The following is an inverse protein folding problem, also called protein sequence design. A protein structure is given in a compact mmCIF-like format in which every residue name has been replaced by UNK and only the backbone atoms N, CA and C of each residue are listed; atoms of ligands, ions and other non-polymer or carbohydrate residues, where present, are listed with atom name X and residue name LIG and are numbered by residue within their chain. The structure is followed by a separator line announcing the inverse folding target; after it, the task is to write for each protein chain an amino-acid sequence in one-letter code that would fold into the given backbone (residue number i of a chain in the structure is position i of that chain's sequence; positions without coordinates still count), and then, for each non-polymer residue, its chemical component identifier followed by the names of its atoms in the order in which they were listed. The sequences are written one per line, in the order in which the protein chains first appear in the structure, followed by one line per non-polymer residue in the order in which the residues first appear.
data_IF_284583419924
#
_entry.id   IF_284583419924
#
_cell.length_a   1.000
_cell.length_b   1.000
_cell.length_c   1.000
_cell.angle_alpha   90.00
_cell.angle_beta   90.00
_cell.angle_gamma   90.00
#
_symmetry.space_group_name_H-M   'P 1'
#
loop_
_entity.id
_entity.type
_entity.pdbx_description
1 polymer ?
#
# COMPACT_ATOMS: atom_id res chain seq x y z
N UNK A 1 26.39 -40.33 44.12
CA UNK A 1 27.34 -39.53 43.59
C UNK A 1 28.04 -39.38 42.35
N UNK A 2 27.63 -38.91 40.92
CA UNK A 2 26.91 -38.01 40.73
C UNK A 2 26.47 -38.23 39.36
N UNK A 3 25.19 -37.93 38.62
CA UNK A 3 25.04 -38.31 37.66
C UNK A 3 25.08 -36.84 36.88
N UNK A 4 26.02 -37.44 35.16
CA UNK A 4 26.74 -36.13 34.41
C UNK A 4 25.51 -36.12 33.51
N UNK A 5 24.82 -35.11 33.91
CA UNK A 5 23.73 -34.33 32.73
C UNK A 5 24.41 -33.64 31.24
N UNK A 6 24.74 -34.25 30.45
CA UNK A 6 24.92 -34.08 29.00
C UNK A 6 23.72 -33.34 28.68
N UNK A 7 24.37 -32.09 28.57
CA UNK A 7 23.40 -30.80 27.75
C UNK A 7 23.99 -30.64 26.46
N UNK A 8 23.10 -31.06 25.79
CA UNK A 8 22.72 -31.08 24.49
C UNK A 8 22.51 -29.57 23.82
N UNK A 9 23.30 -28.57 23.26
CA UNK A 9 23.31 -27.13 23.08
C UNK A 9 22.35 -27.70 21.96
N UNK A 10 21.37 -27.53 21.29
CA UNK A 10 20.74 -27.19 20.23
C UNK A 10 21.16 -25.66 19.47
N UNK A 11 22.34 -25.94 18.60
CA UNK A 11 22.62 -24.56 18.24
C UNK A 11 21.09 -24.09 16.92
N UNK A 12 20.54 -23.32 17.15
CA UNK A 12 19.49 -22.85 16.44
C UNK A 12 20.03 -22.25 15.21
N UNK A 13 20.22 -22.62 14.15
CA UNK A 13 20.94 -21.97 13.05
C UNK A 13 19.74 -20.97 12.44
N UNK A 14 19.75 -20.03 12.97
CA UNK A 14 18.74 -18.97 12.24
C UNK A 14 19.10 -18.84 10.91
N UNK A 15 18.68 -19.60 10.09
CA UNK A 15 18.47 -19.20 8.57
C UNK A 15 18.10 -17.96 8.85
N UNK A 16 18.74 -16.75 8.42
CA UNK A 16 18.59 -15.40 8.11
C UNK A 16 17.98 -15.60 6.59
N UNK A 17 16.57 -15.23 6.79
CA UNK A 17 15.92 -14.66 5.48
C UNK A 17 16.98 -13.62 4.95
N UNK A 18 17.63 -14.01 3.96
CA UNK A 18 18.44 -12.34 3.29
C UNK A 18 17.11 -11.68 3.08
N UNK A 19 16.15 -10.63 3.57
CA UNK A 19 15.97 -9.88 2.69
C UNK A 19 16.49 -9.41 1.44
N UNK A 20 15.34 -10.03 0.85
CA UNK A 20 15.89 -9.63 -0.78
C UNK A 20 15.08 -8.25 -0.78
N UNK A 21 16.24 -7.04 -0.19
CA UNK A 21 15.54 -5.62 -0.50
C UNK A 21 14.82 -5.49 -1.29
N UNK A 22 13.23 -5.80 -1.32
CA UNK A 22 12.51 -4.86 -1.96
C UNK A 22 12.45 -3.79 -1.71
N UNK A 23 11.84 -2.80 -2.48
CA UNK A 23 11.16 -1.11 -1.71
C UNK A 23 9.83 -1.82 -0.82
N UNK A 24 9.66 -1.08 0.02
CA UNK A 24 8.94 -1.73 1.23
C UNK A 24 7.76 -0.69 0.73
N UNK A 25 7.55 0.35 0.45
CA UNK A 25 6.26 0.88 -0.72
C UNK A 25 6.03 0.44 -2.05
N UNK A 26 4.99 0.13 -2.72
CA UNK A 26 4.41 0.07 -3.82
C UNK A 26 3.43 1.36 -4.31
N UNK A 27 3.71 1.97 -5.33
CA UNK A 27 2.68 2.18 -6.43
C UNK A 27 1.93 1.47 -6.88
N UNK A 28 0.77 1.46 -6.61
CA UNK A 28 -0.59 1.11 -7.34
C UNK A 28 -1.59 2.14 -7.35
N UNK A 29 -2.58 1.79 -8.36
CA UNK A 29 -3.58 3.10 -8.94
C UNK A 29 -4.52 3.39 -7.65
N UNK A 30 -4.83 4.44 -7.44
CA UNK A 30 -5.35 5.38 -6.64
C UNK A 30 -4.39 5.17 -5.02
N UNK A 31 -3.42 4.55 -4.75
CA UNK A 31 -2.69 4.62 -4.36
C UNK A 31 -0.69 4.98 -4.05
N UNK A 32 -0.80 6.36 -4.66
CA UNK A 32 0.48 6.72 -4.53
C UNK A 32 1.47 6.84 -3.28
N UNK A 33 2.56 6.73 -4.11
CA UNK A 33 3.54 6.87 -2.95
C UNK A 33 4.10 8.29 -2.52
N UNK A 34 3.67 8.64 -1.08
CA UNK A 34 3.88 10.12 -0.56
C UNK A 34 5.02 9.84 0.11
N UNK A 35 6.02 10.86 -0.19
CA UNK A 35 7.21 11.02 1.17
C UNK A 35 7.36 12.59 1.09
N UNK A 36 6.87 13.46 2.76
CA UNK A 36 6.79 14.36 2.95
C UNK A 36 8.41 14.38 4.13
N UNK A 37 8.66 13.34 4.04
CA UNK A 37 10.07 13.73 5.10
C UNK A 37 9.20 13.69 6.78
N UNK A 38 8.43 14.04 7.17
CA UNK A 38 7.79 14.14 8.37
C UNK A 38 8.43 13.50 9.34
N UNK A 39 9.47 14.64 10.73
CA UNK A 39 9.97 13.51 11.55
C UNK A 39 11.28 13.41 10.98
N UNK A 40 11.66 13.84 10.01
CA UNK A 40 13.37 13.22 9.08
C UNK A 40 14.23 14.32 10.44
N UNK A 41 14.78 13.88 10.30
CA UNK A 41 15.78 14.88 11.26
C UNK A 41 17.40 14.78 11.32
N UNK A 42 17.76 14.11 9.67
CA UNK A 42 18.90 13.84 9.66
C UNK A 42 19.89 13.10 10.30
N UNK A 43 19.26 11.91 10.24
CA UNK A 43 20.14 10.99 11.56
C UNK A 43 20.85 9.61 10.59
N UNK A 44 20.65 9.75 9.50
CA UNK A 44 20.87 9.00 8.63
C UNK A 44 19.76 8.01 7.66
N UNK A 45 20.53 7.07 7.37
CA UNK A 45 19.98 5.93 6.76
C UNK A 45 19.90 4.02 7.53
N UNK A 46 18.77 3.75 7.65
CA UNK A 46 18.36 2.53 7.78
C UNK A 46 17.70 1.65 7.60
N UNK A 47 17.71 0.19 7.67
CA UNK A 47 16.85 -0.59 6.95
C UNK A 47 15.43 -0.41 7.71
N UNK A 48 15.31 0.07 8.88
CA UNK A 48 13.89 -0.16 9.98
C UNK A 48 13.81 0.77 10.91
N UNK A 49 13.77 1.94 10.21
CA UNK A 49 13.34 3.46 10.83
C UNK A 49 12.78 3.24 11.90
N UNK A 50 12.57 3.67 13.24
CA UNK A 50 11.55 3.46 14.23
C UNK A 50 11.23 4.86 14.95
N UNK A 51 11.48 6.00 14.62
CA UNK A 51 11.42 6.96 15.08
C UNK A 51 10.90 8.27 14.16
N UNK A 52 11.45 8.02 12.71
CA UNK A 52 11.43 8.63 11.71
C UNK A 52 12.48 9.34 11.62
N UNK A 53 13.49 9.75 12.69
CA UNK A 53 14.86 10.41 12.17
C UNK A 53 15.54 9.94 11.23
N UNK A 54 15.46 8.80 10.81
CA UNK A 54 16.69 8.26 9.44
C UNK A 54 15.52 7.91 8.71
N UNK A 55 16.32 8.22 7.20
CA UNK A 55 15.44 7.48 5.91
C UNK A 55 15.57 5.94 6.54
N UNK A 56 14.34 5.69 5.39
CA UNK A 56 14.22 3.92 4.34
C UNK A 56 15.23 3.74 4.08
N UNK A 57 16.56 2.94 4.41
CA UNK A 57 17.61 2.74 2.92
C UNK A 57 17.01 1.51 2.47
N UNK A 58 15.82 1.07 3.20
CA UNK A 58 15.15 -0.33 2.01
C UNK A 58 14.56 0.34 0.86
N UNK A 59 14.30 1.73 0.66
CA UNK A 59 13.94 2.72 -0.50
C UNK A 59 14.28 4.01 -0.64
N UNK A 60 15.75 4.14 0.54
CA UNK A 60 16.31 5.47 -0.07
C UNK A 60 17.64 5.14 -0.14
N UNK A 61 18.06 5.79 -1.46
CA UNK A 61 19.77 5.28 -1.50
C UNK A 61 20.58 6.85 -1.60
N UNK A 62 21.80 7.32 -1.57
CA UNK A 62 22.34 8.59 -2.01
C UNK A 62 23.69 8.01 -2.13
N UNK A 63 23.91 8.16 -3.56
CA UNK A 63 25.40 8.22 -3.60
C UNK A 63 26.53 9.69 -3.84
N UNK A 64 27.52 9.27 -4.32
CA UNK A 64 28.64 10.49 -4.13
C UNK A 64 29.10 11.27 -2.98
N UNK A 65 28.98 10.61 -2.46
CA UNK A 65 29.38 11.26 -0.95
C UNK A 65 30.91 10.72 -1.04
N UNK A 66 31.69 11.45 -0.07
CA UNK A 66 33.26 11.57 0.13
C UNK A 66 33.27 10.16 1.66
N UNK A 67 32.82 10.07 2.45
CA UNK A 67 32.19 8.47 3.04
C UNK A 67 31.86 7.65 2.36
N UNK A 68 31.28 7.79 0.89
CA UNK A 68 31.06 6.75 0.07
C UNK A 68 29.79 6.55 0.08
N UNK A 69 29.29 5.65 -1.18
CA UNK A 69 27.93 5.45 -1.29
C UNK A 69 27.46 4.40 -0.35
N UNK A 70 26.40 5.15 -0.27
CA UNK A 70 24.92 4.07 0.50
C UNK A 70 24.40 2.74 -0.25
N UNK A 71 24.44 1.74 0.00
CA UNK A 71 23.87 1.03 -0.28
C UNK A 71 21.90 0.61 -0.05
N UNK A 72 21.35 0.03 -0.54
CA UNK A 72 20.17 -0.39 0.09
C UNK A 72 20.12 -1.60 1.12
N UNK A 73 19.23 -1.23 2.21
CA UNK A 73 19.09 -2.41 3.28
C UNK A 73 20.38 -2.09 4.35
N UNK A 74 21.27 -0.94 4.08
CA UNK A 74 22.39 -1.16 4.59
C UNK A 74 21.90 0.54 6.09
N UNK A 75 23.23 0.31 7.00
CA UNK A 75 23.06 1.38 8.27
C UNK A 75 23.84 2.31 7.90
N UNK A 76 24.04 3.73 7.75
CA UNK A 76 24.66 4.48 7.97
C UNK A 76 24.26 6.09 8.58
N UNK A 77 24.83 5.76 9.63
CA UNK A 77 24.47 6.95 11.20
C UNK A 77 24.80 7.93 11.13
N UNK A 78 26.19 8.00 10.56
CA UNK A 78 27.49 8.78 11.21
C UNK A 78 28.23 9.54 9.82
N UNK A 79 28.67 10.60 10.05
CA UNK A 79 29.89 11.21 8.59
C UNK A 79 28.47 12.14 7.70
N UNK A 80 29.26 12.16 6.04
CA UNK A 80 27.80 12.71 5.47
C UNK A 80 26.57 12.17 5.69
N UNK A 81 26.19 10.70 6.12
CA UNK A 81 24.74 10.88 6.34
C UNK A 81 24.11 11.14 6.91
N UNK A 82 24.82 11.74 8.15
CA UNK A 82 23.79 12.10 9.22
C UNK A 82 24.05 13.30 10.02
N UNK A 83 23.99 14.72 8.96
CA UNK A 83 24.36 15.77 9.63
C UNK A 83 23.46 16.55 10.50
N UNK A 84 22.82 15.77 10.80
CA UNK A 84 21.54 16.49 11.40
C UNK A 84 20.27 16.88 10.75
N UNK A 85 19.43 18.49 11.58
CA UNK A 85 18.85 19.00 11.48
C UNK A 85 19.53 20.12 11.19
N UNK A 86 19.12 21.48 10.40
CA UNK A 86 19.69 22.57 10.29
C UNK A 86 18.33 23.87 9.53
N UNK A 87 18.50 24.99 9.57
CA UNK A 87 18.09 26.21 8.86
C UNK A 87 18.68 26.36 7.76
N UNK A 88 19.44 25.84 7.27
CA UNK A 88 20.18 26.53 5.55
C UNK A 88 21.85 26.79 6.37
N UNK A 89 22.40 27.66 5.36
CA UNK A 89 24.26 28.02 5.21
C UNK A 89 25.24 27.23 6.19
N UNK A 90 25.14 26.27 5.45
CA UNK A 90 25.97 25.07 6.55
C UNK A 90 27.10 24.66 5.22
N UNK A 91 28.19 24.90 6.00
CA UNK A 91 29.57 24.77 5.38
C UNK A 91 29.89 23.22 4.38
N UNK A 92 29.59 22.37 5.53
CA UNK A 92 30.14 20.73 5.43
C UNK A 92 29.25 19.86 4.43
N UNK A 93 29.81 19.16 3.70
CA UNK A 93 28.87 18.17 2.87
C UNK A 93 28.47 17.27 3.65
N UNK A 94 27.07 16.26 2.84
CA UNK A 94 26.55 15.94 3.35
C UNK A 94 24.53 16.19 3.55
N UNK A 95 24.68 15.05 3.50
CA UNK A 95 22.72 14.70 3.98
C UNK A 95 22.61 15.57 5.53
N UNK A 96 21.30 16.45 5.41
CA UNK A 96 20.94 17.43 6.44
C UNK A 96 19.41 17.02 6.19
N UNK A 97 18.65 17.16 7.14
CA UNK A 97 17.07 17.43 7.80
C UNK A 97 17.39 19.27 7.77
N UNK A 98 16.61 19.71 6.49
CA UNK A 98 16.98 21.35 6.31
C UNK A 98 15.25 21.46 6.61
N UNK A 99 15.22 22.43 8.01
CA UNK A 99 13.90 22.86 7.96
C UNK A 99 13.32 24.39 6.79
N UNK A 100 13.04 23.63 6.30
CA UNK A 100 12.83 25.33 4.75
C UNK A 100 11.64 26.30 5.62
N UNK A 101 10.51 25.88 6.64
CA UNK A 101 9.96 27.01 7.39
C UNK A 101 9.00 28.01 6.81
N UNK A 102 9.10 26.66 5.55
CA UNK A 102 7.38 27.04 4.56
C UNK A 102 6.17 26.59 5.35
N UNK A 103 5.21 27.59 5.66
CA UNK A 103 3.97 26.74 6.41
C UNK A 103 4.19 26.74 8.18
N UNK A 104 5.34 26.90 8.44
CA UNK A 104 5.71 26.03 9.63
C UNK A 104 7.17 25.33 9.73
N UNK A 105 7.38 24.92 10.75
CA UNK A 105 8.80 24.07 10.70
C UNK A 105 8.19 22.98 9.36
N UNK A 106 9.13 22.67 8.80
CA UNK A 106 8.80 21.88 7.34
C UNK A 106 9.95 21.05 7.08
N UNK A 107 10.42 20.49 7.85
CA UNK A 107 11.99 19.04 7.86
C UNK A 107 11.43 18.23 6.35
N UNK A 108 13.14 18.75 5.41
CA UNK A 108 13.21 18.39 4.06
C UNK A 108 14.40 17.63 3.73
N UNK A 109 14.16 16.78 2.99
CA UNK A 109 15.73 15.86 2.67
C UNK A 109 16.36 16.83 1.88
N UNK A 110 17.86 17.06 2.86
CA UNK A 110 18.59 18.62 2.15
C UNK A 110 20.31 17.93 2.21
N UNK A 111 20.55 18.28 1.08
CA UNK A 111 22.08 18.07 0.48
C UNK A 111 22.83 19.38 1.02
N UNK A 112 23.75 19.43 1.50
CA UNK A 112 24.74 20.31 1.39
C UNK A 112 25.48 19.12 0.37
N UNK A 113 25.82 20.07 -1.11
CA UNK A 113 26.88 19.62 -2.09
C UNK A 113 28.15 20.18 -1.40
N UNK A 114 29.34 19.47 -1.78
CA UNK A 114 30.66 19.35 -1.36
C UNK A 114 31.53 19.25 -2.57
N UNK A 115 32.54 19.72 -2.28
CA UNK A 115 34.05 19.41 -3.55
C UNK A 115 33.91 18.02 -3.50
N UNK A 116 33.81 16.78 -3.13
CA UNK A 116 33.32 15.22 -3.16
C UNK A 116 32.14 14.66 -2.39
N UNK A 117 31.25 15.95 -2.03
CA UNK A 117 29.82 15.37 -1.52
C UNK A 117 28.59 15.59 -2.75
N UNK A 118 28.22 14.66 -3.40
CA UNK A 118 26.97 14.78 -4.45
C UNK A 118 26.98 15.85 -5.32
N UNK A 119 28.79 16.11 -5.80
CA UNK A 119 29.21 16.66 -6.96
C UNK A 119 29.81 15.72 -7.73
N UNK A 120 29.72 15.05 -9.22
CA UNK A 120 27.90 14.69 -8.95
C UNK A 120 27.44 13.58 -7.75
N UNK A 121 26.48 13.50 -7.72
CA UNK A 121 26.10 12.46 -7.01
C UNK A 121 24.57 12.38 -7.16
N UNK A 122 23.87 11.46 -6.36
CA UNK A 122 22.50 10.46 -6.39
C UNK A 122 21.62 10.70 -5.26
N UNK A 123 20.41 11.09 -5.65
CA UNK A 123 18.87 10.49 -4.16
C UNK A 123 18.20 9.74 -5.15
N UNK A 124 18.19 8.61 -4.59
CA UNK A 124 17.66 7.55 -4.94
C UNK A 124 15.98 7.41 -4.25
N UNK A 125 14.93 7.11 -4.76
CA UNK A 125 13.91 6.37 -4.46
C UNK A 125 13.31 5.82 -5.07
N UNK A 126 13.56 4.30 -4.09
CA UNK A 126 12.79 2.68 -4.89
C UNK A 126 11.66 2.73 -4.39
N UNK A 127 10.89 2.56 -5.49
CA UNK A 127 9.58 1.86 -5.41
C UNK A 127 8.58 0.64 -6.14
N UNK A 128 8.37 -0.27 -5.47
CA UNK A 128 7.33 -1.34 -6.36
C UNK A 128 6.06 -0.82 -6.85
N UNK A 129 6.69 -1.66 -8.71
CA UNK A 129 5.14 -1.68 -9.18
C UNK A 129 4.31 -2.58 -8.43
N UNK A 130 3.23 -2.21 -7.94
CA UNK A 130 1.92 -3.03 -7.32
C UNK A 130 0.74 -3.15 -7.92
N UNK A 131 0.93 -2.63 -9.32
CA UNK A 131 -0.27 -2.63 -9.85
C UNK A 131 -1.07 -3.98 -10.15
N UNK A 132 -0.50 -4.92 -10.38
CA UNK A 132 -0.63 -6.12 -11.01
C UNK A 132 -0.65 -6.58 -12.31
N UNK A 133 -0.12 -5.34 -12.90
CA UNK A 133 0.22 -5.12 -14.53
C UNK A 133 1.58 -4.44 -15.35
N UNK A 134 1.63 -5.07 -16.21
CA UNK A 134 2.95 -3.80 -16.59
C UNK A 134 2.96 -2.60 -16.13
N UNK A 135 3.34 -1.43 -15.64
CA UNK A 135 3.81 0.06 -15.96
C UNK A 135 4.22 0.76 -16.82
N UNK A 136 3.75 1.06 -17.42
CA UNK A 136 4.02 1.82 -19.22
C UNK A 136 4.16 3.56 -18.52
N UNK A 137 3.41 3.85 -17.51
CA UNK A 137 3.66 5.48 -17.66
C UNK A 137 3.96 5.35 -15.37
N UNK A 138 4.25 6.63 -15.30
CA UNK A 138 4.00 6.73 -13.77
C UNK A 138 3.66 8.50 -13.78
N UNK A 139 3.48 8.95 -13.17
CA UNK A 139 3.37 10.51 -12.33
C UNK A 139 4.28 10.68 -11.10
N UNK A 140 5.62 11.68 -11.59
CA UNK A 140 6.19 11.73 -10.49
C UNK A 140 5.73 13.61 -10.03
N UNK A 141 5.88 13.79 -9.09
CA UNK A 141 6.26 15.60 -8.39
C UNK A 141 6.49 15.24 -7.38
N UNK A 142 7.45 17.17 -6.84
CA UNK A 142 8.12 16.75 -5.68
C UNK A 142 8.40 18.49 -5.80
N UNK A 143 8.63 18.75 -4.79
CA UNK A 143 8.98 20.27 -4.37
C UNK A 143 10.45 20.28 -4.23
N UNK A 144 10.90 21.12 -5.51
CA UNK A 144 12.50 21.32 -5.46
C UNK A 144 12.70 22.99 -4.77
N UNK A 145 13.62 23.00 -3.64
CA UNK A 145 14.07 23.93 -2.57
C UNK A 145 15.79 24.48 -3.20
N UNK A 146 15.61 25.52 -2.99
CA UNK A 146 17.67 26.24 -3.13
C UNK A 146 17.43 27.30 -1.63
N UNK A 147 18.85 27.17 -0.87
CA UNK A 147 19.11 28.48 -0.14
C UNK A 147 20.18 28.97 -0.66
N UNK A 148 19.86 29.70 -1.99
CA UNK A 148 20.85 30.25 -2.42
C UNK A 148 21.66 31.51 -2.15
N UNK A 149 22.80 31.00 -1.01
CA UNK A 149 24.11 31.39 -0.42
C UNK A 149 25.05 32.05 -1.03
N UNK A 150 25.42 30.67 -2.28
CA UNK A 150 26.66 31.06 -2.75
C UNK A 150 26.75 31.08 -3.95
N UNK A 151 27.96 31.50 -4.81
CA UNK A 151 28.31 31.99 -6.12
C UNK A 151 28.56 30.78 -7.02
N UNK A 152 27.55 29.94 -7.18
CA UNK A 152 27.83 28.72 -8.16
C UNK A 152 26.71 27.65 -8.19
N UNK A 153 26.07 27.07 -9.29
CA UNK A 153 24.81 26.64 -10.08
C UNK A 153 25.25 25.27 -9.94
N UNK A 154 24.42 24.32 -9.15
CA UNK A 154 24.05 23.39 -9.35
C UNK A 154 22.82 22.27 -10.35
N UNK A 155 23.18 21.35 -10.73
CA UNK A 155 21.90 20.80 -11.46
C UNK A 155 21.01 20.30 -10.30
N UNK A 156 19.75 19.82 -10.28
CA UNK A 156 19.43 18.46 -9.75
C UNK A 156 18.31 17.95 -11.27
N UNK A 157 18.72 17.03 -12.03
CA UNK A 157 18.63 16.48 -12.94
C UNK A 157 17.47 14.69 -12.35
N UNK A 158 16.51 14.97 -13.05
CA UNK A 158 15.63 13.95 -12.62
C UNK A 158 15.72 12.43 -13.33
N UNK A 159 15.75 11.50 -13.53
CA UNK A 159 15.22 10.30 -14.50
C UNK A 159 14.98 9.00 -13.66
N UNK A 160 14.56 8.27 -14.34
CA UNK A 160 13.43 7.00 -13.94
C UNK A 160 14.18 5.53 -14.60
N UNK A 161 14.65 5.14 -13.98
CA UNK A 161 14.76 3.79 -14.06
C UNK A 161 14.50 2.09 -13.22
N UNK A 162 14.78 1.27 -14.17
CA UNK A 162 14.21 -0.16 -13.99
C UNK A 162 15.47 -0.38 -13.01
N UNK A 163 15.52 -1.15 -11.97
CA UNK A 163 16.51 -2.03 -11.22
C UNK A 163 17.13 -2.92 -11.74
N UNK A 164 16.14 -4.03 -12.71
CA UNK A 164 16.32 -5.45 -13.41
C UNK A 164 17.17 -4.84 -14.90
N UNK A 165 16.87 -3.20 -14.98
CA UNK A 165 17.56 -2.87 -16.65
C UNK A 165 17.85 -1.22 -16.55
N UNK A 166 19.02 -0.97 -16.38
CA UNK A 166 19.54 0.08 -16.26
C UNK A 166 19.59 1.20 -17.37
N UNK A 167 18.83 1.67 -17.99
CA UNK A 167 18.63 2.53 -19.47
C UNK A 167 17.55 3.43 -18.27
N UNK A 168 18.07 4.81 -17.89
CA UNK A 168 16.80 5.62 -17.61
C UNK A 168 16.02 6.34 -18.69
N UNK A 169 15.04 6.86 -18.41
CA UNK A 169 14.35 7.73 -19.16
C UNK A 169 14.41 8.76 -18.10
N UNK A 170 14.68 10.25 -19.10
CA UNK A 170 15.21 11.14 -18.72
C UNK A 170 13.73 12.07 -18.36
N UNK A 171 13.89 13.15 -17.37
CA UNK A 171 12.51 13.63 -16.85
C UNK A 171 12.92 15.28 -16.83
N UNK A 172 13.18 15.75 -17.60
CA UNK A 172 13.39 17.22 -17.93
C UNK A 172 12.42 18.27 -17.58
N UNK A 173 11.24 17.76 -16.92
CA UNK A 173 10.33 19.04 -16.65
C UNK A 173 10.70 18.79 -15.06
N UNK A 174 11.22 17.48 -14.76
CA UNK A 174 11.34 17.81 -13.56
C UNK A 174 13.06 18.12 -12.96
N UNK A 175 13.34 18.69 -13.71
CA UNK A 175 15.39 19.40 -13.73
C UNK A 175 14.95 20.26 -13.08
N UNK A 176 16.05 21.13 -12.25
CA UNK A 176 16.32 22.28 -11.88
C UNK A 176 17.67 22.58 -11.38
N UNK A 177 18.08 23.76 -11.97
CA UNK A 177 19.54 24.08 -11.53
C UNK A 177 19.57 25.52 -10.72
N UNK A 178 20.24 25.31 -9.83
CA UNK A 178 20.07 26.25 -8.74
C UNK A 178 20.72 28.05 -9.41
N UNK A 179 20.71 29.34 -9.14
CA UNK A 179 21.34 30.48 -9.78
C UNK A 179 22.82 30.30 -9.47
N UNK A 180 23.33 30.88 -10.38
CA UNK A 180 24.91 30.88 -10.03
C UNK A 180 25.21 31.98 -8.94
N UNK A 181 24.26 33.33 -8.97
CA UNK A 181 24.87 34.44 -8.03
C UNK A 181 23.98 34.31 -6.76
N UNK A 182 24.84 34.56 -5.95
CA UNK A 182 24.15 34.40 -4.08
C UNK A 182 23.22 35.65 -4.33
N UNK A 183 22.19 35.55 -3.39
CA UNK A 183 21.35 36.27 -2.96
C UNK A 183 21.74 36.97 -1.73
N UNK A 184 21.18 38.07 -1.86
CA UNK A 184 21.92 39.60 -0.90
C UNK A 184 21.51 39.29 0.75
N UNK A 185 20.32 38.44 0.24
CA UNK A 185 19.75 38.17 1.50
C UNK A 185 18.88 36.81 1.57
N UNK A 186 19.69 35.62 1.42
CA UNK A 186 19.22 34.22 1.36
C UNK A 186 18.42 33.56 2.59
N UNK A 187 17.28 32.87 1.02
CA UNK A 187 16.14 32.22 1.76
C UNK A 187 15.93 30.70 1.16
N UNK A 188 14.98 29.65 2.18
CA UNK A 188 14.64 28.73 1.03
C UNK A 188 13.53 29.35 0.33
N UNK A 189 13.73 29.28 -1.10
CA UNK A 189 12.98 29.17 -1.56
C UNK A 189 12.85 27.84 -2.98
N UNK A 190 11.12 27.51 -2.66
CA UNK A 190 10.68 26.33 -3.30
C UNK A 190 10.16 26.37 -4.80
N UNK A 191 10.44 25.47 -5.51
CA UNK A 191 9.38 25.08 -6.75
C UNK A 191 8.94 23.86 -7.08
N UNK A 192 7.78 23.75 -6.89
CA UNK A 192 6.73 22.60 -7.32
C UNK A 192 6.94 21.85 -8.72
N UNK A 193 7.19 21.19 -8.92
CA UNK A 193 7.72 20.02 -10.29
C UNK A 193 6.81 18.98 -10.05
N UNK A 194 6.09 18.45 -11.45
CA UNK A 194 5.60 17.49 -11.37
C UNK A 194 5.59 17.08 -13.28
N UNK A 195 5.79 15.87 -13.53
CA UNK A 195 6.10 15.07 -14.59
C UNK A 195 4.98 13.89 -14.85
N UNK A 196 4.73 13.50 -16.09
CA UNK A 196 4.40 12.54 -16.54
C UNK A 196 4.83 11.65 -17.03
N UNK A 197 5.97 10.26 -16.67
CA UNK A 197 7.11 9.93 -17.35
C UNK A 197 6.32 8.38 -18.47
N UNK A 198 6.47 8.62 -19.77
CA UNK A 198 6.67 7.65 -20.55
C UNK A 198 7.60 6.08 -20.46
N UNK A 199 6.77 5.41 -19.75
CA UNK A 199 7.92 3.63 -19.79
C UNK A 199 7.19 3.18 -20.79
N UNK A 200 6.51 3.03 -22.02
CA UNK A 200 5.89 2.40 -22.81
C UNK A 200 6.95 1.56 -23.64
N UNK A 201 8.24 2.12 -23.84
CA UNK A 201 9.04 1.81 -24.09
C UNK A 201 10.01 0.42 -23.78
N UNK A 202 9.82 0.60 -22.30
CA UNK A 202 10.92 -0.46 -21.18
C UNK A 202 9.49 -0.42 -20.06
N UNK A 203 8.56 -0.91 -19.88
CA UNK A 203 7.23 -0.93 -19.19
C UNK A 203 8.69 -1.98 -17.68
N UNK A 204 7.64 -1.31 -16.40
CA UNK A 204 8.63 -2.09 -15.45
C UNK A 204 7.01 -2.91 -15.27
N UNK A 205 7.84 -4.10 -15.24
CA UNK A 205 6.92 -6.19 -14.91
C UNK A 205 6.24 -5.34 -12.92
N UNK A 206 5.07 -6.18 -13.28
CA UNK A 206 4.51 -6.10 -11.87
C UNK A 206 5.24 -7.18 -10.60
N UNK A 207 5.13 -6.07 -9.47
CA UNK A 207 6.47 -6.91 -8.23
C UNK A 207 7.85 -6.33 -8.86
N UNK A 208 8.23 -5.82 -9.77
CA UNK A 208 9.40 -5.31 -10.25
C UNK A 208 9.55 -3.81 -9.50
N UNK A 209 10.95 -3.45 -9.37
CA UNK A 209 11.17 -2.04 -9.07
C UNK A 209 11.51 -1.09 -9.55
N UNK A 210 11.33 0.10 -9.53
CA UNK A 210 11.69 1.35 -9.94
C UNK A 210 12.31 2.16 -9.38
N UNK A 211 13.08 3.23 -10.01
CA UNK A 211 14.08 4.05 -9.05
C UNK A 211 13.72 5.38 -10.00
N UNK A 212 12.93 5.74 -8.66
CA UNK A 212 13.10 7.92 -9.08
C UNK A 212 14.77 8.30 -8.83
N UNK A 213 15.71 8.69 -9.89
CA UNK A 213 16.33 9.35 -9.36
C UNK A 213 16.90 10.58 -9.43
N UNK A 214 17.35 11.35 -8.47
CA UNK A 214 17.55 12.99 -8.15
C UNK A 214 19.14 12.91 -8.87
N UNK A 215 19.75 13.43 -9.53
CA UNK A 215 21.05 13.25 -9.85
C UNK A 215 21.94 14.72 -10.00
N UNK A 216 22.75 15.11 -8.99
CA UNK A 216 23.29 16.50 -8.42
C UNK A 216 24.36 16.54 -9.13
N UNK A 217 25.04 17.91 -9.88
CA UNK A 217 26.43 17.82 -9.90
C UNK A 217 26.21 19.73 -10.10
N UNK A 218 27.73 19.92 -10.58
CA UNK A 218 28.55 21.58 -10.76
C UNK A 218 27.77 21.63 -12.12
N UNK A 219 27.32 23.40 -12.38
CA UNK A 219 26.90 23.87 -13.53
C UNK A 219 28.11 24.57 -13.97
N UNK A 220 28.32 25.57 -13.00
CA UNK A 220 29.09 26.95 -12.99
C UNK A 220 29.41 28.22 -11.94
N UNK A 221 30.33 28.59 -12.46
CA UNK A 221 30.19 29.55 -10.57
C UNK A 221 31.98 28.67 -9.87
N UNK A 222 31.79 29.30 -8.80
CA UNK A 222 33.15 28.97 -7.98
C UNK A 222 32.67 29.37 -6.60
N UNK A 223 33.73 28.18 -5.66
CA UNK A 223 33.11 28.32 -4.34
C UNK A 223 32.55 27.34 -4.08
N UNK A 224 31.95 27.43 -2.80
CA UNK A 224 31.09 26.66 -1.94
C UNK A 224 29.83 26.75 -3.21
N UNK A 225 28.74 25.66 -2.79
CA UNK A 225 27.19 25.53 -3.22
C UNK A 225 26.31 25.52 -2.39
N UNK A 226 25.51 26.32 -2.52
CA UNK A 226 24.42 26.33 -2.37
C UNK A 226 23.50 25.12 -1.47
N UNK A 227 22.97 25.11 -0.55
CA UNK A 227 22.22 24.10 0.13
C UNK A 227 20.89 23.88 -1.02
N UNK A 228 20.52 22.89 -1.05
CA UNK A 228 19.37 21.58 -1.70
C UNK A 228 18.73 20.76 -0.76
N UNK A 229 17.33 20.95 -1.41
CA UNK A 229 16.23 19.94 -0.56
C UNK A 229 15.05 19.73 -1.70
N UNK A 230 14.91 18.36 -1.68
CA UNK A 230 13.55 17.90 -1.66
C UNK A 230 12.54 17.99 -0.94
N UNK A 231 11.23 17.95 -1.23
CA UNK A 231 10.22 17.42 -0.57
C UNK A 231 8.97 17.33 -1.41
N UNK A 232 7.64 16.58 -0.21
CA UNK A 232 6.31 16.50 -1.08
C UNK A 232 6.73 15.20 -2.13
N UNK A 233 7.74 14.42 -1.96
CA UNK A 233 8.01 13.19 -3.42
C UNK A 233 6.88 12.32 -3.24
N UNK A 234 6.18 12.63 -4.56
CA UNK A 234 4.90 11.67 -4.36
C UNK A 234 5.09 10.79 -6.18
N UNK A 235 5.03 9.76 -6.38
CA UNK A 235 5.13 8.79 -7.03
C UNK A 235 3.91 7.75 -7.56
N UNK A 236 3.37 8.22 -8.84
CA UNK A 236 1.81 8.03 -8.70
C UNK A 236 1.48 6.87 -10.06
N UNK A 237 0.37 6.39 -10.32
CA UNK A 237 -0.15 5.99 -11.55
C UNK A 237 -1.15 6.92 -12.16
N UNK A 238 -1.04 6.92 -13.58
CA UNK A 238 -1.71 8.06 -14.08
C UNK A 238 -3.44 7.86 -13.86
N UNK A 239 -4.41 8.04 -13.63
CA UNK A 239 -6.11 7.97 -13.62
C UNK A 239 -6.34 7.11 -14.40
N UNK A 240 -5.58 7.23 -16.35
CA UNK A 240 -6.03 6.50 -17.14
C UNK A 240 -5.64 5.33 -17.27
N UNK A 241 -4.87 4.66 -16.09
CA UNK A 241 -4.14 3.21 -15.82
C UNK A 241 -4.64 2.38 -14.97
N UNK A 242 -6.33 3.26 -14.28
CA UNK A 242 -6.73 2.15 -13.31
C UNK A 242 -7.46 0.71 -13.71
N UNK A 243 -7.08 -0.65 -13.33
CA UNK A 243 -7.41 -1.53 -13.49
C UNK A 243 -8.67 -2.35 -13.10
N UNK A 244 -9.68 -2.36 -13.59
CA UNK A 244 -10.57 -2.79 -13.15
C UNK A 244 -10.57 -4.25 -12.59
N UNK A 245 -11.42 -4.95 -11.48
CA UNK A 245 -11.21 -6.09 -11.30
C UNK A 245 -9.82 -6.95 -10.77
N UNK A 246 -9.02 -5.96 -9.87
CA UNK A 246 -7.57 -6.28 -9.22
C UNK A 246 -8.03 -6.80 -7.24
N UNK A 247 -9.21 -5.98 -7.35
CA UNK A 247 -9.47 -6.09 -5.71
C UNK A 247 -9.58 -4.60 -5.24
N UNK A 248 -8.71 -3.76 -5.61
CA UNK A 248 -8.84 -2.51 -4.77
C UNK A 248 -9.54 -1.53 -5.99
N UNK A 249 -10.21 -0.43 -4.66
CA UNK A 249 -10.84 0.15 -5.60
C UNK A 249 -10.29 1.60 -6.26
N UNK A 250 -9.52 2.06 -7.23
CA UNK A 250 -8.57 2.84 -7.13
C UNK A 250 -9.27 3.82 -9.14
N UNK A 251 -8.34 5.38 -8.76
CA UNK A 251 -8.94 5.75 -10.00
C UNK A 251 -10.52 6.26 -10.07
N UNK A 252 -10.44 5.87 -11.36
CA UNK A 252 -12.05 6.24 -11.87
C UNK A 252 -13.16 5.16 -11.30
N UNK A 253 -12.72 4.43 -10.50
CA UNK A 253 -13.38 3.17 -10.07
C UNK A 253 -14.58 3.71 -8.73
N UNK A 254 -16.17 3.50 -9.28
CA UNK A 254 -16.68 3.56 -8.40
C UNK A 254 -16.57 2.08 -6.90
N UNK A 255 -16.63 1.20 -7.30
CA UNK A 255 -15.76 -0.26 -6.75
C UNK A 255 -14.93 -1.11 -7.41
N UNK A 256 -14.48 -2.37 -6.44
CA UNK A 256 -13.84 -3.30 -7.30
C UNK A 256 -13.80 -4.45 -6.61
N UNK A 257 -14.50 -5.95 -6.78
CA UNK A 257 -14.58 -6.89 -6.47
C UNK A 257 -13.95 -8.71 -6.62
N UNK A 258 -12.27 -7.66 -7.47
CA UNK A 258 -11.39 -8.67 -7.47
C UNK A 258 -11.61 -9.36 -9.16
N UNK A 259 -12.71 -8.93 -9.77
CA UNK A 259 -12.97 -9.57 -10.90
C UNK A 259 -13.68 -8.57 -12.24
N UNK A 260 -13.97 -8.68 -13.62
CA UNK A 260 -14.71 -7.94 -14.75
C UNK A 260 -15.65 -8.52 -14.82
N UNK A 261 -16.59 -9.36 -14.03
CA UNK A 261 -17.71 -9.60 -14.41
C UNK A 261 -18.64 -8.60 -13.72
N UNK A 262 -19.71 -8.77 -14.70
CA UNK A 262 -21.46 -8.19 -14.12
C UNK A 262 -22.37 -9.32 -13.49
N UNK A 263 -21.65 -9.33 -12.27
CA UNK A 263 -22.92 -9.95 -11.89
C UNK A 263 -24.24 -9.31 -11.59
N UNK A 264 -25.14 -10.28 -11.87
CA UNK A 264 -26.95 -10.67 -11.59
C UNK A 264 -27.43 -11.19 -9.85
N UNK A 265 -26.37 -11.75 -9.56
CA UNK A 265 -27.25 -12.65 -8.34
C UNK A 265 -25.98 -12.85 -7.68
N UNK A 266 -26.34 -12.75 -6.10
CA UNK A 266 -25.39 -12.86 -5.19
C UNK A 266 -25.32 -14.70 -5.39
N UNK A 267 -23.81 -15.16 -4.86
CA UNK A 267 -23.57 -16.93 -4.54
C UNK A 267 -24.63 -17.22 -3.88
N UNK A 268 -25.74 -18.63 -4.18
CA UNK A 268 -26.42 -19.38 -3.25
C UNK A 268 -25.96 -19.39 -2.19
N UNK A 269 -27.14 -19.34 -1.01
CA UNK A 269 -27.03 -19.42 0.31
C UNK A 269 -26.55 -17.74 0.92
N UNK A 270 -26.51 -16.23 0.05
CA UNK A 270 -26.18 -15.01 0.23
C UNK A 270 -27.47 -14.52 -0.06
N UNK A 271 -28.05 -14.25 1.29
CA UNK A 271 -29.46 -13.46 0.56
C UNK A 271 -29.27 -11.80 0.15
N UNK A 272 -28.10 -11.45 0.01
CA UNK A 272 -27.72 -10.14 0.13
C UNK A 272 -25.77 -9.89 -0.31
N UNK A 273 -25.41 -9.11 -0.83
CA UNK A 273 -24.12 -9.12 -1.30
C UNK A 273 -23.78 -7.94 -2.37
N UNK A 274 -22.68 -7.35 -1.53
CA UNK A 274 -22.17 -6.02 -2.87
C UNK A 274 -21.10 -6.51 -4.19
N UNK A 275 -21.35 -6.40 -5.22
CA UNK A 275 -20.38 -6.79 -6.71
C UNK A 275 -20.08 -5.31 -7.23
N UNK A 276 -19.88 -5.73 -8.48
CA UNK A 276 -18.77 -4.49 -9.24
C UNK A 276 -19.49 -4.40 -10.71
N UNK A 277 -19.41 -3.62 -11.51
CA UNK A 277 -19.91 -3.75 -12.89
C UNK A 277 -18.55 -4.07 -13.47
N UNK A 278 -18.17 -4.87 -14.71
CA UNK A 278 -17.48 -5.04 -14.94
C UNK A 278 -16.27 -4.16 -15.79
N UNK A 279 -16.67 -2.94 -15.39
CA UNK A 279 -15.68 -2.00 -15.99
C UNK A 279 -15.67 -0.91 -14.88
N UNK A 280 -16.27 -1.64 -13.64
CA UNK A 280 -16.07 -1.14 -12.24
C UNK A 280 -16.36 0.35 -12.08
N UNK A 281 -17.67 1.15 -13.12
CA UNK A 281 -18.05 2.20 -12.22
C UNK A 281 -19.08 2.45 -11.86
N UNK A 282 -19.39 1.09 -11.16
CA UNK A 282 -21.34 1.02 -10.20
C UNK A 282 -20.82 0.08 -9.43
N UNK A 283 -20.65 0.71 -8.47
CA UNK A 283 -21.14 -0.65 -7.02
C UNK A 283 -22.63 -1.64 -7.49
N UNK A 284 -23.00 -2.96 -6.99
CA UNK A 284 -24.03 -3.48 -7.68
C UNK A 284 -24.45 -3.72 -5.98
N UNK A 285 -25.72 -3.73 -5.25
CA UNK A 285 -26.08 -4.26 -4.57
C UNK A 285 -27.07 -5.04 -4.87
N UNK A 286 -26.85 -6.69 -4.75
CA UNK A 286 -27.68 -7.92 -5.25
C UNK A 286 -28.11 -8.69 -4.46
N UNK A 287 -28.98 -9.48 -4.65
CA UNK A 287 -29.94 -9.95 -3.73
C UNK A 287 -29.70 -11.39 -4.48
N UNK A 288 -29.73 -12.38 -3.64
CA UNK A 288 -29.16 -14.05 -3.85
C UNK A 288 -30.72 -14.94 -3.23
N UNK A 289 -30.30 -15.84 -3.88
CA UNK A 289 -31.07 -17.25 -3.90
C UNK A 289 -30.41 -17.91 -2.37
N UNK A 290 -31.65 -18.53 -1.54
CA UNK A 290 -31.41 -19.26 -0.70
C UNK A 290 -31.94 -20.00 0.13
N UNK A 291 -31.68 -21.48 0.78
CA UNK A 291 -32.74 -21.49 1.86
C UNK A 291 -33.39 -21.26 2.68
N UNK A 292 -34.98 -20.76 2.50
CA UNK A 292 -35.75 -20.48 3.50
C UNK A 292 -36.43 -18.89 2.85
N UNK A 293 -36.03 -18.60 1.86
CA UNK A 293 -36.18 -17.47 1.27
C UNK A 293 -37.87 -17.70 0.57
N UNK A 294 -38.88 -18.49 0.72
CA UNK A 294 -39.71 -18.71 0.19
C UNK A 294 -39.64 -19.71 -1.05
N UNK A 295 -38.99 -19.76 -2.07
CA UNK A 295 -38.98 -19.81 -3.34
C UNK A 295 -37.65 -21.40 -3.00
N UNK A 296 -38.60 -21.98 -3.96
CA UNK A 296 -37.64 -23.54 -4.12
C UNK A 296 -36.79 -23.53 -5.63
N UNK A 297 -35.32 -23.62 -5.21
CA UNK A 297 -34.15 -23.12 -6.27
C UNK A 297 -33.55 -24.75 -6.26
N UNK A 298 -34.36 -25.27 -6.77
CA UNK A 298 -34.15 -26.91 -7.25
C UNK A 298 -32.78 -27.03 -8.23
N UNK A 299 -32.78 -26.27 -9.13
CA UNK A 299 -30.90 -25.72 -9.80
C UNK A 299 -29.69 -25.91 -8.57
N UNK A 300 -30.09 -25.17 -7.37
CA UNK A 300 -29.43 -25.06 -6.39
C UNK A 300 -29.40 -26.39 -4.97
N UNK A 301 -29.77 -26.93 -5.21
CA UNK A 301 -29.79 -28.61 -4.78
C UNK A 301 -31.23 -28.37 -3.61
N UNK A 302 -31.96 -27.53 -3.61
CA UNK A 302 -33.20 -27.93 -3.10
C UNK A 302 -33.94 -28.61 -3.44
N UNK A 303 -34.51 -29.20 -2.62
CA UNK A 303 -35.87 -30.00 -2.73
C UNK A 303 -37.09 -29.61 -2.12
N UNK A 304 -36.92 -28.67 -0.98
CA UNK A 304 -38.34 -27.62 -0.75
C UNK A 304 -37.95 -26.44 -0.23
N UNK A 305 -38.88 -25.52 0.66
CA UNK A 305 -38.40 -24.25 1.05
C UNK A 305 -39.65 -24.01 1.69
N UNK A 306 -39.69 -24.12 2.51
CA UNK A 306 -40.66 -23.50 4.12
C UNK A 306 -40.61 -22.51 4.53
N UNK A 307 -39.82 -21.85 4.17
CA UNK A 307 -39.98 -20.29 4.75
C UNK A 307 -38.50 -19.77 6.20
N UNK A 308 -37.90 -20.81 6.20
CA UNK A 308 -36.88 -20.52 7.09
C UNK A 308 -35.58 -21.32 6.92
N UNK A 309 -34.72 -21.69 8.26
CA UNK A 309 -33.54 -22.53 7.96
C UNK A 309 -33.59 -23.04 9.38
N UNK A 310 -34.67 -23.06 9.85
CA UNK A 310 -34.57 -23.90 11.03
C UNK A 310 -35.03 -25.69 10.43
N UNK A 311 -34.86 -26.53 11.57
CA UNK A 311 -34.55 -28.29 11.07
C UNK A 311 -35.96 -28.08 12.23
N UNK A 312 -37.37 -28.15 12.07
CA UNK A 312 -38.52 -28.64 12.57
C UNK A 312 -38.70 -30.09 13.21
N UNK A 313 -38.57 -30.05 14.79
CA UNK A 313 -38.80 -31.40 14.95
C UNK A 313 -39.80 -31.72 15.40
N UNK A 314 -40.88 -30.29 15.65
CA UNK A 314 -42.46 -30.67 15.94
C UNK A 314 -43.49 -29.66 15.39
N UNK A 315 -44.59 -30.09 14.69
CA UNK A 315 -45.65 -29.54 14.44
C UNK A 315 -45.93 -28.06 14.66
N UNK A 316 -46.65 -26.88 13.95
CA UNK A 316 -47.35 -25.73 14.96
C UNK A 316 -48.26 -26.06 15.55
N UNK A 317 -48.83 -25.40 16.74
CA UNK A 317 -49.78 -26.04 17.29
C UNK A 317 -51.25 -26.40 16.94
N UNK A 318 -52.07 -27.75 16.87
CA UNK A 318 -53.14 -27.91 17.00
C UNK A 318 -53.15 -28.88 15.02
N UNK A 319 -51.82 -29.15 14.68
CA UNK A 319 -51.68 -30.12 13.71
C UNK A 319 -50.80 -30.99 14.18
N UNK A 320 -51.41 -33.04 13.78
CA UNK A 320 -50.91 -33.98 13.80
C UNK A 320 -49.88 -34.39 12.82
N UNK A 321 -49.85 -33.85 11.92
CA UNK A 321 -48.85 -34.27 10.79
C UNK A 321 -48.76 -32.93 10.17
N UNK A 322 -47.44 -32.76 9.41
CA UNK A 322 -46.98 -31.49 8.93
C UNK A 322 -46.14 -31.63 8.04
N UNK A 323 -45.65 -30.86 6.64
CA UNK A 323 -44.17 -30.77 6.02
C UNK A 323 -43.83 -29.85 6.47
N UNK A 324 -42.18 -29.99 6.88
CA UNK A 324 -41.86 -28.70 6.46
C UNK A 324 -39.81 -29.12 5.72
N UNK A 325 -39.34 -28.30 5.75
CA UNK A 325 -37.83 -28.51 5.45
C UNK A 325 -36.65 -28.85 6.52
N UNK A 326 -35.35 -29.13 6.14
CA UNK A 326 -34.67 -29.02 7.15
C UNK A 326 -33.74 -28.05 7.17
N UNK A 327 -32.65 -27.91 7.13
CA UNK A 327 -31.89 -26.32 7.79
C UNK A 327 -31.56 -25.97 6.29
N UNK A 328 -31.20 -27.02 5.36
CA UNK A 328 -30.35 -26.86 4.37
C UNK A 328 -31.24 -26.98 2.90
N UNK A 329 -32.32 -27.21 3.14
CA UNK A 329 -33.63 -27.39 2.19
C UNK A 329 -33.44 -28.47 1.12
N UNK A 330 -32.12 -29.58 1.53
CA UNK A 330 -31.81 -30.69 1.05
C UNK A 330 -33.03 -31.70 1.01
N UNK A 331 -33.99 -32.23 2.16
CA UNK A 331 -34.95 -32.71 2.20
C UNK A 331 -35.92 -32.06 2.63
N UNK A 332 -37.34 -33.20 2.21
CA UNK A 332 -38.49 -33.06 3.10
C UNK A 332 -38.49 -33.88 4.27
N UNK A 333 -38.81 -32.65 5.74
CA UNK A 333 -39.44 -33.40 6.65
C UNK A 333 -40.72 -34.01 6.75
N UNK A 334 -41.48 -35.06 6.62
CA UNK A 334 -43.03 -35.54 7.32
C UNK A 334 -42.57 -35.69 8.81
N UNK A 335 -42.98 -34.65 9.48
CA UNK A 335 -43.26 -34.35 11.01
C UNK A 335 -44.36 -34.93 12.16
N UNK A 336 -44.06 -36.21 12.90
CA UNK A 336 -45.32 -36.06 13.34
C UNK A 336 -45.56 -35.53 14.63
N UNK A 337 -46.21 -35.50 15.43
CA UNK A 337 -46.36 -34.82 16.92
C UNK A 337 -47.27 -35.60 17.37
N UNK A 338 -47.01 -35.71 18.72
CA UNK A 338 -48.76 -36.01 19.33
C UNK A 338 -49.71 -34.71 19.67
N UNK A 339 -50.56 -35.07 19.64
CA UNK A 339 -51.74 -34.08 19.48
C UNK A 339 -52.25 -33.99 20.91
N UNK A 340 -52.04 -32.98 21.97
CA UNK A 340 -52.70 -32.67 23.14
C UNK A 340 -54.42 -32.17 23.07
N UNK A 341 -54.90 -33.70 23.55
CA UNK A 341 -56.76 -33.74 23.24
C UNK A 341 -57.24 -34.35 22.94
N UNK A 342 -56.40 -35.38 21.97
CA UNK A 342 -56.69 -36.48 20.93
C UNK A 342 -57.64 -37.42 21.70
N UNK A 343 -56.97 -37.39 23.03
CA UNK A 343 -57.83 -39.11 23.57
C UNK A 343 -56.47 -39.90 23.56
N UNK A 344 -55.24 -40.26 23.04
CA UNK A 344 -54.22 -41.17 23.32
C UNK A 344 -53.08 -39.55 24.11
N UNK A 345 -52.94 -40.53 25.19
CA UNK A 345 -51.07 -39.92 25.70
C UNK A 345 -49.99 -40.40 24.58
N UNK A 346 -49.58 -39.70 23.98
CA UNK A 346 -48.39 -39.54 23.16
C UNK A 346 -46.84 -39.68 23.94
N UNK A 347 -45.65 -40.09 23.17
CA UNK A 347 -44.78 -39.94 23.68
C UNK A 347 -44.09 -38.48 23.62
N UNK A 348 -43.87 -37.50 24.86
CA UNK A 348 -43.75 -36.33 25.59
C UNK A 348 -44.81 -35.65 26.18
N UNK A 349 -46.23 -36.83 26.00
CA UNK A 349 -47.13 -36.19 27.24
C UNK A 349 -47.40 -37.15 28.56
N UNK A 350 -47.77 -36.26 29.41
CA UNK A 350 -47.96 -37.03 30.53
C UNK A 350 -49.23 -37.44 31.00
N UNK A 351 -50.06 -37.04 30.39
CA UNK A 351 -51.95 -37.25 29.99
C UNK A 351 -52.43 -36.28 29.10
N UNK A 352 -53.44 -37.05 28.60
CA UNK A 352 -54.22 -36.56 27.89
C UNK A 352 -55.69 -36.89 27.98
N UNK A 353 -56.59 -35.62 28.26
CA UNK A 353 -57.61 -35.30 28.92
C UNK A 353 -58.45 -34.94 27.67
N UNK A 354 -58.41 -35.52 26.36
CA UNK A 354 -59.57 -35.18 25.11
C UNK A 354 -60.14 -34.18 25.14
N UNK A 355 -59.03 -32.44 25.39
CA UNK A 355 -59.31 -31.69 25.77
C UNK A 355 -58.39 -30.58 24.78
N UNK A 356 -58.82 -29.45 23.71
CA UNK A 356 -57.98 -29.28 23.19
C UNK A 356 -57.48 -27.45 24.12
N UNK A 357 -58.38 -27.39 24.96
CA UNK A 357 -58.17 -26.15 25.83
C UNK A 357 -57.50 -25.98 27.26
N UNK A 358 -57.05 -25.00 27.40
CA UNK A 358 -55.62 -25.13 28.97
C UNK A 358 -56.44 -24.55 29.95
#
# INVERSE_FOLDING_TARGET
MRLQHILILSSFLALGAASTAHAQRAVSSGAPVVERFDGFLGAGLVPMPTLGAELDSDEWRVTGLSDGDTAYGGTFTTGDYARGSSTGATGTGGIYAFDVGVGGPNPTLGLQPGGSDVTPGTVELRVQNGTGAPLTQIEVSYTFYVYNDQARASSMDVEVERETMPTPVAAPSLSATTPEAADGAPAWVGMSLSATIDLSATPVAAGDNLIVRFTTDDVSGSGSRDEIAIDDVTVSVPAAMSTCGDGMVEGAEACDDGNTTTETECPYGTASCMACSDDCQMALSLTGRSCGDGTLDAGDGEVCDDGNTTTETSCPAGMSTCMACNADCSMILTITTGLCGDGSVDPGETCDDGNTAT
#
